data_IF_803212999991
#
_entry.id   IF_803212999991
#
_cell.length_a   1.000
_cell.length_b   1.000
_cell.length_c   1.000
_cell.angle_alpha   90.00
_cell.angle_beta   90.00
_cell.angle_gamma   90.00
#
_symmetry.space_group_name_H-M   'P 1'
#
loop_
_entity.id
_entity.type
_entity.pdbx_description
1 polymer ?
#
# COMPACT_ATOMS: atom_id res chain seq x y z
N UNK A 1 -12.47 17.53 11.40
CA UNK A 1 -13.54 16.58 10.04
C UNK A 1 -13.29 15.45 11.18
N UNK A 2 -14.37 14.50 11.17
CA UNK A 2 -14.56 13.50 12.32
C UNK A 2 -13.87 12.15 11.11
N UNK A 3 -12.78 11.92 11.71
CA UNK A 3 -12.10 10.85 11.31
C UNK A 3 -12.33 9.67 11.90
N UNK A 4 -12.71 7.87 10.87
CA UNK A 4 -13.19 7.03 11.64
C UNK A 4 -12.38 6.14 12.61
N UNK A 5 -10.73 6.54 12.18
CA UNK A 5 -9.53 6.15 13.49
C UNK A 5 -8.40 7.21 13.36
N UNK A 6 -7.89 7.45 14.34
CA UNK A 6 -6.61 7.60 14.05
C UNK A 6 -5.30 6.68 14.02
N UNK A 7 -5.47 5.70 13.13
CA UNK A 7 -4.38 4.85 13.00
C UNK A 7 -3.86 4.70 11.96
N UNK A 8 -2.78 4.37 11.62
CA UNK A 8 -1.99 4.50 10.65
C UNK A 8 -2.20 3.83 9.32
N UNK A 9 -2.91 4.21 8.44
CA UNK A 9 -2.97 3.86 6.64
C UNK A 9 -2.16 3.80 6.10
N UNK A 10 -1.49 2.64 5.42
CA UNK A 10 -0.14 2.61 4.68
C UNK A 10 -0.98 2.67 3.37
N UNK A 11 -0.70 3.18 2.24
CA UNK A 11 -1.35 2.56 0.47
C UNK A 11 0.67 2.30 0.17
N UNK A 12 0.04 0.90 -0.24
CA UNK A 12 1.14 0.93 -1.29
C UNK A 12 1.70 0.57 -2.66
N UNK A 13 2.16 0.94 -3.17
CA UNK A 13 2.20 0.85 -4.56
C UNK A 13 1.55 2.85 -5.27
N UNK A 14 1.79 3.46 -3.50
CA UNK A 14 1.11 5.16 -4.04
C UNK A 14 1.50 6.03 -5.28
N UNK A 15 2.63 5.49 -5.97
CA UNK A 15 3.01 6.20 -7.08
C UNK A 15 2.41 6.08 -8.32
N UNK A 16 1.46 4.62 -8.26
CA UNK A 16 0.86 3.94 -9.55
C UNK A 16 -0.64 4.81 -9.50
N UNK A 17 -1.52 4.95 -10.85
CA UNK A 17 -2.83 5.26 -10.69
C UNK A 17 -3.61 4.93 -9.52
N UNK A 18 -3.44 3.52 -9.09
CA UNK A 18 -4.32 3.03 -8.06
C UNK A 18 -4.16 3.58 -6.71
N UNK A 19 -3.22 3.46 -6.59
CA UNK A 19 -2.72 3.75 -4.98
C UNK A 19 -2.70 5.19 -4.61
N UNK A 20 -2.72 6.30 -5.57
CA UNK A 20 -2.60 8.09 -5.57
C UNK A 20 -4.30 8.18 -5.60
N UNK A 21 -5.36 7.64 -6.29
CA UNK A 21 -6.32 7.97 -5.94
C UNK A 21 -7.30 7.28 -4.94
N UNK A 22 -6.74 5.86 -4.23
CA UNK A 22 -7.14 5.40 -3.05
C UNK A 22 -6.37 6.41 -2.08
N UNK A 23 -5.40 6.99 -1.78
CA UNK A 23 -5.25 7.45 -0.84
C UNK A 23 -5.64 9.00 -0.84
N UNK A 24 -5.85 9.38 -2.02
CA UNK A 24 -7.01 11.04 -2.30
C UNK A 24 -8.55 10.21 -1.39
N UNK A 25 -9.30 9.69 -1.69
CA UNK A 25 -10.19 8.93 -1.40
C UNK A 25 -10.26 8.48 0.14
N UNK A 26 -9.64 8.03 0.66
CA UNK A 26 -9.10 7.79 1.90
C UNK A 26 -8.97 9.41 2.63
N UNK A 27 -8.24 10.29 2.13
CA UNK A 27 -8.42 11.60 2.89
C UNK A 27 -9.77 12.19 2.55
N UNK A 28 -10.46 12.10 1.73
CA UNK A 28 -11.66 12.97 1.37
C UNK A 28 -13.05 11.83 2.13
N UNK A 29 -12.84 10.63 2.44
CA UNK A 29 -13.70 10.02 3.43
C UNK A 29 -13.22 10.18 4.77
N UNK A 30 -12.47 11.12 5.37
CA UNK A 30 -12.37 10.98 6.66
C UNK A 30 -11.15 9.48 7.45
N UNK A 31 -10.88 8.83 6.80
CA UNK A 31 -10.75 7.58 7.05
C UNK A 31 -10.06 7.53 8.69
N UNK A 32 -8.94 8.26 8.38
CA UNK A 32 -7.50 8.38 8.99
C UNK A 32 -7.11 9.91 8.68
N UNK A 33 -6.45 10.34 9.81
CA UNK A 33 -5.30 11.88 9.42
C UNK A 33 -3.99 11.10 9.19
N UNK A 34 -4.04 9.90 9.30
CA UNK A 34 -2.54 9.41 9.61
C UNK A 34 -2.46 8.52 8.01
N UNK A 35 -1.50 8.75 7.05
CA UNK A 35 -1.38 7.93 5.96
C UNK A 35 -0.27 7.83 5.21
N UNK A 36 0.36 6.94 4.98
CA UNK A 36 1.49 6.90 4.70
C UNK A 36 1.90 6.05 3.26
N UNK A 37 2.76 6.91 2.56
CA UNK A 37 2.15 6.46 0.88
C UNK A 37 3.77 5.71 0.74
N UNK A 38 3.75 4.46 0.29
CA UNK A 38 5.25 3.65 -0.15
C UNK A 38 4.99 3.28 -0.96
N UNK A 39 6.22 3.53 -2.42
CA UNK A 39 6.45 3.15 -3.50
C UNK A 39 8.09 3.33 -3.84
N UNK A 40 8.56 2.13 -4.41
CA UNK A 40 9.89 2.11 -4.89
C UNK A 40 10.31 3.17 -5.98
N UNK A 41 9.36 3.68 -6.77
CA UNK A 41 9.67 4.73 -7.28
C UNK A 41 9.62 6.02 -7.02
N UNK A 42 10.76 6.54 -6.35
CA UNK A 42 10.26 7.66 -5.32
C UNK A 42 10.31 8.62 -6.05
N UNK A 43 10.54 9.15 -7.21
CA UNK A 43 10.20 10.48 -7.79
C UNK A 43 8.63 11.02 -7.97
N UNK A 44 8.16 9.57 -8.23
CA UNK A 44 6.74 9.51 -9.00
C UNK A 44 6.02 9.74 -7.27
N UNK A 45 6.36 9.41 -5.97
CA UNK A 45 5.76 8.91 -4.93
C UNK A 45 5.70 10.47 -4.22
N UNK A 46 7.09 11.72 -4.62
CA UNK A 46 7.30 12.22 -4.39
C UNK A 46 6.13 13.61 -5.04
N UNK A 47 5.74 13.70 -6.31
CA UNK A 47 4.50 14.25 -6.78
C UNK A 47 3.62 14.16 -6.27
N UNK A 48 3.04 12.38 -6.23
CA UNK A 48 1.84 12.05 -5.48
C UNK A 48 1.41 12.87 -4.28
N UNK A 49 2.53 12.67 -3.52
CA UNK A 49 2.88 13.33 -1.92
C UNK A 49 2.28 14.65 -1.81
N UNK A 50 3.46 15.47 -2.78
CA UNK A 50 2.61 16.93 -2.82
C UNK A 50 1.43 17.54 -3.08
N UNK A 51 0.85 16.56 -4.27
CA UNK A 51 -0.16 16.97 -4.26
C UNK A 51 -1.47 16.47 -3.66
N UNK A 52 -1.44 15.44 -2.78
CA UNK A 52 -2.11 15.53 -1.46
C UNK A 52 -1.95 16.18 -0.28
N UNK A 53 -0.48 17.04 -0.32
CA UNK A 53 -0.69 17.84 0.72
C UNK A 53 -0.98 19.18 0.25
N UNK A 54 -1.37 19.35 -0.79
CA UNK A 54 -2.11 20.90 -1.70
C UNK A 54 -3.85 20.63 -1.34
N UNK A 55 -4.31 19.25 -1.46
CA UNK A 55 -5.55 18.72 -1.48
C UNK A 55 -5.72 18.28 -0.37
N UNK A 56 -4.85 17.95 0.60
CA UNK A 56 -5.65 17.58 2.62
C UNK A 56 -5.81 18.89 3.24
N UNK A 57 -6.50 18.55 4.24
CA UNK A 57 -7.22 19.73 5.05
C UNK A 57 -6.77 19.60 6.20
N UNK A 58 -6.63 20.70 6.98
CA UNK A 58 -6.23 20.42 8.16
C UNK A 58 -6.38 19.58 8.82
N UNK A 59 -5.11 19.43 9.79
CA UNK A 59 -4.73 18.23 10.56
C UNK A 59 -4.56 16.92 9.97
N UNK A 60 -4.16 16.45 8.62
CA UNK A 60 -3.90 15.90 7.93
C UNK A 60 -2.27 15.70 7.83
N UNK A 61 -2.11 14.31 8.64
CA UNK A 61 -0.41 13.59 8.96
C UNK A 61 -0.44 12.99 7.45
N UNK A 62 0.18 12.94 6.08
CA UNK A 62 0.64 12.33 5.36
C UNK A 62 1.84 12.39 5.17
N UNK A 63 2.88 11.21 4.83
CA UNK A 63 4.19 11.06 4.97
C UNK A 63 4.24 10.08 3.66
N UNK A 64 5.68 9.91 3.29
CA UNK A 64 6.06 9.14 2.07
C UNK A 64 7.61 8.53 2.65
N UNK A 65 7.57 7.15 1.73
CA UNK A 65 9.17 6.79 1.87
C UNK A 65 8.89 5.66 0.73
N UNK A 66 10.43 5.40 0.39
CA UNK A 66 10.48 4.25 -0.85
C UNK A 66 10.71 3.26 0.03
N UNK A 67 10.98 3.26 1.91
CA UNK A 67 11.64 2.12 2.62
C UNK A 67 10.39 1.87 3.08
N UNK A 68 10.30 0.09 2.82
CA UNK A 68 9.05 -0.64 3.61
C UNK A 68 9.04 -1.35 4.83
N UNK A 69 10.07 -1.07 5.49
CA UNK A 69 9.72 -1.10 6.87
C UNK A 69 9.63 -0.22 7.63
N UNK A 70 10.14 1.51 6.91
CA UNK A 70 9.88 2.72 7.76
C UNK A 70 8.14 2.74 7.05
N UNK A 71 7.70 2.56 5.70
CA UNK A 71 5.91 2.53 5.68
C UNK A 71 5.63 1.76 6.22
N UNK A 72 5.75 0.44 6.90
CA UNK A 72 5.12 -0.52 7.28
C UNK A 72 4.81 -0.90 8.84
N UNK A 73 6.00 0.12 9.81
CA UNK A 73 5.92 0.02 10.88
C UNK A 73 4.71 0.79 11.73
N UNK A 74 4.65 0.60 12.76
CA UNK A 74 2.59 1.18 13.21
C UNK A 74 1.40 0.71 12.59
N UNK A 75 1.44 0.53 11.12
CA UNK A 75 0.64 0.24 10.04
C UNK A 75 -0.59 -0.70 11.06
N UNK A 76 -1.48 -0.22 10.76
CA UNK A 76 -2.64 -0.84 11.37
C UNK A 76 -3.66 -1.09 10.35
N UNK A 77 -3.66 -0.70 9.02
CA UNK A 77 -4.66 -0.96 7.86
C UNK A 77 -3.59 -0.66 6.39
N UNK A 78 -3.52 -2.01 5.49
CA UNK A 78 -2.88 -1.47 4.51
C UNK A 78 -3.61 -1.83 3.39
N UNK A 79 -3.46 -0.91 2.20
CA UNK A 79 -4.17 -1.22 0.60
C UNK A 79 -2.71 -1.28 0.04
N UNK A 80 -2.89 -2.73 -0.40
CA UNK A 80 -1.91 -2.64 -1.65
C UNK A 80 -2.04 -2.42 -3.08
N UNK A 81 -1.56 -1.86 -3.65
CA UNK A 81 -1.72 -2.37 -5.38
C UNK A 81 -0.23 -2.33 -6.16
N UNK A 82 0.31 -2.86 -5.07
CA UNK A 82 1.65 -2.54 -5.90
C UNK A 82 1.95 -4.24 -6.52
N UNK A 83 2.10 -4.35 -7.66
CA UNK A 83 2.45 -5.56 -8.85
C UNK A 83 3.21 -4.91 -9.63
N UNK A 84 3.42 -6.37 -10.29
CA UNK A 84 4.56 -6.50 -11.31
C UNK A 84 3.77 -5.68 -12.81
N UNK A 85 4.65 -4.65 -13.09
CA UNK A 85 3.94 -4.06 -14.69
C UNK A 85 4.44 -5.06 -15.30
N UNK A 86 3.03 -5.15 -16.27
CA UNK A 86 3.57 -6.24 -17.24
C UNK A 86 4.69 -5.54 -18.78
N UNK A 87 5.56 -6.52 -18.64
CA UNK A 87 7.00 -6.06 -19.78
C UNK A 87 6.77 -6.74 -20.83
N UNK A 88 6.59 -6.36 -22.12
CA UNK A 88 7.03 -6.76 -23.32
C UNK A 88 7.89 -8.00 -23.86
N UNK A 89 6.70 -9.01 -23.97
CA UNK A 89 7.56 -10.29 -24.06
C UNK A 89 7.62 -11.23 -22.93
N UNK A 90 6.80 -10.66 -21.67
CA UNK A 90 6.30 -11.76 -20.66
C UNK A 90 4.91 -12.70 -20.77
N UNK A 91 5.41 -13.79 -20.44
CA UNK A 91 3.83 -14.62 -21.07
C UNK A 91 2.99 -14.69 -19.31
N UNK A 92 1.90 -15.14 -19.67
CA UNK A 92 0.83 -14.65 -18.66
C UNK A 92 1.69 -15.27 -17.12
N UNK A 93 2.37 -16.64 -17.52
CA UNK A 93 2.88 -17.33 -16.14
C UNK A 93 3.66 -16.80 -15.35
N UNK A 94 5.00 -15.97 -16.18
CA UNK A 94 5.70 -15.34 -15.96
C UNK A 94 5.30 -14.26 -14.74
N UNK A 95 4.47 -13.49 -15.59
CA UNK A 95 3.56 -12.59 -14.68
C UNK A 95 2.80 -12.67 -13.16
N UNK A 96 2.40 -14.09 -13.43
CA UNK A 96 1.43 -14.89 -12.11
C UNK A 96 2.87 -15.11 -11.37
N UNK A 97 4.12 -15.73 -11.57
CA UNK A 97 4.63 -16.58 -10.76
C UNK A 97 5.65 -14.72 -10.52
N UNK A 98 6.03 -14.01 -11.05
CA UNK A 98 6.22 -12.34 -10.98
C UNK A 98 5.34 -11.72 -9.37
N UNK A 99 3.93 -12.00 -9.81
CA UNK A 99 3.15 -11.36 -8.78
C UNK A 99 2.79 -12.08 -7.47
N UNK A 100 3.06 -13.21 -7.45
CA UNK A 100 3.13 -14.22 -6.64
C UNK A 100 4.36 -14.18 -5.14
N UNK A 101 5.78 -14.02 -6.16
CA UNK A 101 6.81 -14.06 -5.06
C UNK A 101 6.47 -12.74 -4.96
N UNK A 102 6.16 -11.05 -5.10
CA UNK A 102 5.38 -10.16 -4.60
C UNK A 102 4.71 -10.13 -3.69
N UNK A 103 3.31 -11.05 -3.95
CA UNK A 103 2.87 -10.84 -2.24
C UNK A 103 3.77 -11.71 -1.61
N UNK A 104 4.09 -13.01 -1.88
CA UNK A 104 4.99 -13.61 -0.53
C UNK A 104 6.02 -12.56 0.07
N UNK A 105 6.89 -11.99 -0.95
CA UNK A 105 7.55 -10.63 0.32
C UNK A 105 7.03 -9.70 0.68
N UNK A 106 6.07 -9.25 0.54
CA UNK A 106 4.67 -8.69 1.13
C UNK A 106 4.59 -8.89 2.36
N UNK A 107 4.02 -10.30 2.36
CA UNK A 107 3.73 -10.78 3.48
C UNK A 107 4.65 -10.71 4.28
N UNK A 108 5.73 -11.41 4.01
CA UNK A 108 6.78 -11.57 5.14
C UNK A 108 7.24 -9.96 5.64
N UNK A 109 7.27 -9.26 4.91
CA UNK A 109 7.78 -7.97 5.45
C UNK A 109 6.17 -7.30 6.43
N UNK A 110 5.52 -7.97 6.04
CA UNK A 110 4.05 -7.30 7.03
C UNK A 110 4.23 -8.26 8.47
N UNK A 111 4.66 -9.11 8.35
CA UNK A 111 5.17 -10.21 9.69
C UNK A 111 6.11 -9.83 10.60
N UNK A 112 7.27 -9.08 9.84
CA UNK A 112 8.32 -8.65 10.16
C UNK A 112 8.26 -7.49 10.61
N UNK A 113 7.77 -6.43 10.28
CA UNK A 113 7.69 -4.98 10.37
C UNK A 113 6.24 -4.53 10.77
N UNK A 114 4.98 -5.30 10.65
CA UNK A 114 3.80 -4.89 11.15
C UNK A 114 2.69 -5.90 11.33
N UNK A 115 3.53 -6.75 12.83
CA UNK A 115 2.65 -8.26 13.24
C UNK A 115 1.16 -7.78 13.82
N UNK A 116 0.83 -6.40 13.93
CA UNK A 116 -0.23 -6.08 14.49
C UNK A 116 -1.55 -5.46 14.03
N UNK A 117 -1.18 -5.78 12.42
CA UNK A 117 -2.09 -5.06 11.45
C UNK A 117 -3.36 -5.55 11.79
N UNK A 118 -4.40 -4.77 11.38
CA UNK A 118 -5.67 -5.04 11.62
C UNK A 118 -6.67 -5.57 10.73
N UNK A 119 -5.97 -4.99 9.45
CA UNK A 119 -6.86 -5.18 7.94
C UNK A 119 -5.95 -5.07 7.00
N UNK A 120 -5.90 -5.85 5.87
CA UNK A 120 -5.11 -5.44 4.58
C UNK A 120 -6.14 -5.83 3.37
N UNK A 121 -5.90 -5.14 2.54
CA UNK A 121 -6.88 -4.79 1.20
C UNK A 121 -5.53 -5.22 0.25
N UNK A 122 -5.84 -6.24 -0.58
CA UNK A 122 -4.89 -6.41 -1.84
C UNK A 122 -5.60 -6.53 -2.94
N UNK A 123 -5.03 -5.68 -4.11
CA UNK A 123 -5.49 -5.29 -5.25
C UNK A 123 -5.25 -5.61 -6.39
N UNK A 124 -3.76 -5.98 -6.31
CA UNK A 124 -2.91 -6.34 -7.89
C UNK A 124 -3.13 -7.62 -8.03
N UNK A 125 -3.31 -7.81 -9.80
CA UNK A 125 -3.86 -9.04 -9.92
C UNK A 125 -2.67 -10.19 -10.29
N UNK A 126 -3.22 -11.51 -10.32
CA UNK A 126 -4.43 -11.53 -9.65
C UNK A 126 -5.06 -11.69 -8.69
N UNK A 127 -6.21 -11.28 -8.03
CA UNK A 127 -6.13 -10.37 -6.75
C UNK A 127 -6.58 -11.30 -5.44
N UNK A 128 -7.23 -12.83 -6.20
CA UNK A 128 -7.78 -14.07 -5.36
C UNK A 128 -6.51 -14.41 -4.92
N UNK A 129 -5.35 -14.88 -5.66
CA UNK A 129 -4.28 -15.94 -5.31
C UNK A 129 -3.06 -15.14 -4.81
N UNK A 130 -2.99 -13.14 -4.92
CA UNK A 130 -2.04 -12.48 -4.22
C UNK A 130 -2.50 -12.34 -3.11
N UNK A 131 -3.87 -12.32 -2.46
CA UNK A 131 -4.60 -12.07 -1.49
C UNK A 131 -4.17 -13.11 -0.59
N UNK A 132 -4.62 -14.71 -0.85
CA UNK A 132 -4.04 -15.79 -0.12
C UNK A 132 -2.84 -15.57 0.32
N UNK A 133 -1.55 -15.29 -0.66
CA UNK A 133 -0.05 -15.26 -0.69
C UNK A 133 0.21 -14.53 0.39
N UNK A 134 -0.11 -13.43 0.84
CA UNK A 134 0.10 -12.26 1.48
C UNK A 134 -0.85 -12.71 2.88
N UNK A 135 -1.91 -13.60 2.84
CA UNK A 135 -2.33 -13.99 4.13
C UNK A 135 -2.20 -15.00 5.07
N UNK A 136 -0.95 -15.72 3.97
CA UNK A 136 0.11 -17.14 4.33
C UNK A 136 0.98 -16.53 5.15
N UNK A 137 1.84 -15.53 4.60
CA UNK A 137 2.99 -15.36 4.51
C UNK A 137 3.15 -14.24 5.96
N UNK A 138 2.49 -13.59 5.82
CA UNK A 138 1.49 -12.58 7.11
C UNK A 138 1.58 -12.80 8.35
N UNK A 139 0.84 -14.23 8.38
CA UNK A 139 0.57 -14.76 9.53
C UNK A 139 -1.09 -14.18 10.43
N UNK A 140 -1.09 -12.99 9.81
CA UNK A 140 -2.62 -12.26 10.03
C UNK A 140 -3.94 -13.55 10.43
N UNK A 141 -4.28 -13.16 11.42
CA UNK A 141 -5.19 -14.12 11.86
C UNK A 141 -7.17 -14.11 12.02
#
# INVERSE_FOLDING_TARGET
MEFVTNEKLTIVGAAGMIGSNMAQTAIMMGLTPNICLYDPYAPGLEGVAEELYHCGFEGMNITFTSDIKEALTDAKYIVNSGGAARKAGMTREDLLKGNAAIAEEFGKNVKAYCPDVKHIVVIFNPADITGLITLLYSGLK
#
